data_IF_452414484920
#
_entry.id   IF_452414484920
#
_cell.length_a   1.000
_cell.length_b   1.000
_cell.length_c   1.000
_cell.angle_alpha   90.00
_cell.angle_beta   90.00
_cell.angle_gamma   90.00
#
_symmetry.space_group_name_H-M   'P 1'
#
loop_
_entity.id
_entity.type
_entity.pdbx_description
1 polymer ?
#
# COMPACT_ATOMS: atom_id res chain seq x y z
N UNK A 1 18.71 0.69 -4.78
CA UNK A 1 17.38 0.66 -4.27
C UNK A 1 16.80 0.56 -5.44
N UNK A 2 15.44 -0.76 -4.91
CA UNK A 2 14.71 -1.27 -5.88
C UNK A 2 13.52 -0.21 -5.94
N UNK A 3 13.47 0.67 -7.19
CA UNK A 3 12.41 1.42 -7.28
C UNK A 3 11.93 0.31 -8.45
N UNK A 4 10.01 -0.03 -7.27
CA UNK A 4 9.23 -0.34 -8.33
C UNK A 4 8.04 0.00 -9.05
N UNK A 5 8.22 0.16 -10.17
CA UNK A 5 7.58 1.01 -11.18
C UNK A 5 6.44 0.25 -11.94
N UNK A 6 5.80 -0.98 -11.16
CA UNK A 6 4.51 -1.80 -11.32
C UNK A 6 4.03 -1.51 -11.11
N UNK A 7 3.13 -1.15 -10.68
CA UNK A 7 2.03 -0.29 -9.99
C UNK A 7 1.22 0.46 -11.15
N UNK A 8 0.01 -0.01 -11.25
CA UNK A 8 -0.60 0.73 -12.39
C UNK A 8 -2.24 1.51 -11.55
N UNK A 9 -2.27 0.98 -10.62
CA UNK A 9 -3.50 1.40 -10.06
C UNK A 9 -2.93 2.51 -8.77
N UNK A 10 -1.64 2.53 -8.35
CA UNK A 10 -0.78 3.59 -7.36
C UNK A 10 0.13 3.67 -8.11
N UNK A 11 0.33 5.46 -7.69
CA UNK A 11 1.31 6.30 -7.86
C UNK A 11 1.72 8.03 -6.70
N UNK A 12 2.90 7.86 -6.26
CA UNK A 12 3.43 8.84 -6.00
C UNK A 12 3.26 9.96 -6.47
N UNK A 13 2.58 10.88 -6.72
CA UNK A 13 2.31 11.63 -7.22
C UNK A 13 3.55 13.09 -7.19
N UNK A 14 3.66 13.42 -5.70
CA UNK A 14 4.41 14.37 -5.13
C UNK A 14 4.60 14.46 -3.83
N UNK A 15 5.44 14.87 -3.34
CA UNK A 15 6.12 14.69 -1.92
C UNK A 15 6.54 16.45 -1.54
N UNK A 16 6.25 16.60 -0.25
CA UNK A 16 6.85 17.60 0.16
C UNK A 16 6.21 18.04 1.76
N UNK A 17 6.57 18.84 2.64
CA UNK A 17 6.22 19.30 3.74
C UNK A 17 5.64 18.30 4.63
N UNK A 18 6.16 17.02 4.96
CA UNK A 18 5.82 15.93 5.55
C UNK A 18 4.75 15.26 5.13
N UNK A 19 4.02 15.38 3.63
CA UNK A 19 3.10 14.55 2.98
C UNK A 19 3.05 14.44 1.75
N UNK A 20 2.29 13.16 1.46
CA UNK A 20 2.90 13.02 -0.13
C UNK A 20 1.11 12.75 -0.66
N UNK A 21 1.58 13.27 -2.18
CA UNK A 21 0.30 13.26 -2.81
C UNK A 21 -0.22 12.15 -3.35
N UNK A 22 -0.78 11.46 -3.37
CA UNK A 22 -1.21 9.95 -4.11
C UNK A 22 -2.37 10.09 -4.81
N UNK A 23 -2.12 9.12 -5.87
CA UNK A 23 -3.43 8.27 -6.56
C UNK A 23 -3.27 6.73 -6.24
N UNK A 24 -4.92 6.82 -5.99
CA UNK A 24 -5.07 5.38 -6.05
C UNK A 24 -6.64 4.86 -6.59
N UNK A 25 -6.27 4.35 -8.00
CA UNK A 25 -7.06 4.34 -9.31
C UNK A 25 -7.05 5.60 -9.58
N UNK A 26 -8.45 6.01 -9.69
CA UNK A 26 -9.19 7.18 -10.00
C UNK A 26 -9.73 8.23 -8.65
N UNK A 27 -8.63 7.92 -7.26
CA UNK A 27 -9.20 8.48 -6.30
C UNK A 27 -7.40 9.52 -6.08
N UNK A 28 -7.74 10.32 -5.73
CA UNK A 28 -6.40 11.39 -4.94
C UNK A 28 -6.30 11.64 -3.66
N UNK A 29 -5.20 11.23 -3.28
CA UNK A 29 -5.24 11.25 -1.84
C UNK A 29 -3.91 11.62 -1.30
N UNK A 30 -4.20 12.81 0.10
CA UNK A 30 -2.77 13.43 0.35
C UNK A 30 -2.82 13.15 2.08
N UNK A 31 -1.72 12.36 2.39
CA UNK A 31 -1.83 11.69 3.26
C UNK A 31 -0.29 11.82 4.07
N UNK A 32 0.11 12.65 5.45
CA UNK A 32 1.19 12.43 6.10
C UNK A 32 2.23 11.38 6.14
N UNK A 33 3.78 11.97 6.43
CA UNK A 33 4.47 11.28 5.39
C UNK A 33 6.31 12.01 6.19
N UNK A 34 6.06 11.83 7.94
CA UNK A 34 7.12 12.60 8.46
C UNK A 34 8.67 12.72 7.98
N UNK A 35 8.67 11.20 7.01
CA UNK A 35 9.88 10.82 6.47
C UNK A 35 10.38 12.28 5.44
N UNK A 36 9.29 12.78 4.79
CA UNK A 36 9.29 13.90 3.85
C UNK A 36 9.60 15.23 4.38
N UNK A 37 11.39 15.53 4.57
CA UNK A 37 11.55 16.92 4.84
C UNK A 37 11.70 17.59 4.11
N UNK A 38 11.57 17.96 3.13
CA UNK A 38 11.75 18.98 2.18
C UNK A 38 10.05 19.57 1.74
N UNK A 39 10.57 20.98 1.38
CA UNK A 39 9.17 21.66 1.59
C UNK A 39 8.70 21.38 -0.33
N UNK A 40 7.43 21.51 -0.01
CA UNK A 40 6.54 21.36 -1.62
C UNK A 40 6.82 22.78 -2.34
N UNK A 41 7.06 21.99 -3.61
CA UNK A 41 7.25 23.17 -4.44
C UNK A 41 6.02 24.12 -5.08
N UNK A 42 5.34 23.64 -4.82
CA UNK A 42 3.48 24.16 -5.15
C UNK A 42 2.34 23.72 -4.58
N UNK A 43 1.56 24.56 -4.46
CA UNK A 43 0.50 23.79 -3.68
C UNK A 43 -0.59 22.65 -4.67
N UNK A 44 -0.89 21.51 -3.52
CA UNK A 44 -1.39 20.71 -4.27
C UNK A 44 -2.65 20.81 -4.75
N UNK A 45 -3.97 21.65 -5.63
CA UNK A 45 -5.31 21.90 -5.43
C UNK A 45 -5.87 20.60 -6.01
N UNK A 46 -5.61 19.40 -6.53
CA UNK A 46 -6.41 18.63 -7.08
C UNK A 46 -5.98 17.56 -6.24
N UNK A 47 -7.00 17.16 -5.18
CA UNK A 47 -6.94 16.11 -4.66
C UNK A 47 -8.74 15.54 -4.01
N UNK A 48 -8.98 14.57 -3.81
CA UNK A 48 -10.50 13.86 -3.21
C UNK A 48 -10.33 14.01 -1.78
N UNK A 49 -9.61 13.68 -1.01
CA UNK A 49 -9.35 13.46 0.26
C UNK A 49 -7.99 13.75 0.83
N UNK A 50 -7.68 14.52 1.81
CA UNK A 50 -6.75 14.83 2.81
C UNK A 50 -6.96 14.74 3.93
N UNK A 51 -5.69 13.78 4.73
CA UNK A 51 -5.58 13.63 6.20
C UNK A 51 -4.65 14.45 6.86
N UNK A 52 -5.23 15.15 7.99
CA UNK A 52 -4.71 15.86 8.67
C UNK A 52 -4.27 15.33 10.23
N UNK A 53 -3.04 15.55 10.61
CA UNK A 53 -2.81 15.07 11.34
C UNK A 53 -3.18 15.65 13.09
N UNK A 54 -3.65 15.49 14.02
CA UNK A 54 -4.03 16.09 15.29
C UNK A 54 -2.61 15.85 16.39
N UNK A 55 -2.61 17.37 16.94
CA UNK A 55 -1.20 17.51 17.74
C UNK A 55 -1.29 16.66 18.81
N UNK A 56 -2.44 16.42 19.00
CA UNK A 56 -2.80 15.23 20.55
C UNK A 56 -2.62 13.83 20.17
N UNK A 57 -2.15 13.56 19.13
CA UNK A 57 -2.33 11.89 18.24
C UNK A 57 -3.56 11.90 17.53
N UNK A 58 -3.41 10.62 16.63
CA UNK A 58 -4.47 10.63 15.69
C UNK A 58 -4.68 11.61 15.04
N UNK A 59 -6.20 11.79 13.90
CA UNK A 59 -6.29 12.59 12.70
C UNK A 59 -7.45 12.54 11.99
N UNK A 60 -8.02 13.07 11.64
CA UNK A 60 -9.44 12.98 10.44
C UNK A 60 -9.01 12.97 9.27
N UNK A 61 -9.93 12.72 8.32
CA UNK A 61 -10.14 12.99 6.63
C UNK A 61 -10.98 14.21 6.60
N UNK A 62 -10.21 15.00 6.27
CA UNK A 62 -11.08 15.94 5.19
C UNK A 62 -11.31 15.90 3.86
N UNK A 63 -12.82 15.59 3.28
CA UNK A 63 -13.25 15.28 2.30
C UNK A 63 -13.98 16.30 1.22
N UNK A 64 -13.26 16.21 0.50
CA UNK A 64 -13.79 17.21 -0.86
C UNK A 64 -14.60 16.99 -1.82
N UNK A 65 -14.98 15.41 -2.09
CA UNK A 65 -15.64 14.75 -2.77
C UNK A 65 -15.94 13.42 -1.59
N UNK A 66 -17.52 13.22 -2.14
CA UNK A 66 -18.30 11.94 -1.12
C UNK A 66 -17.40 10.60 -2.19
N UNK A 67 -16.17 9.82 -1.35
CA UNK A 67 -15.95 8.56 -1.74
C UNK A 67 -16.50 7.31 -1.27
N UNK A 68 -16.55 6.49 -2.16
CA UNK A 68 -16.98 5.26 -1.92
C UNK A 68 -16.63 4.82 -0.34
N UNK A 69 -17.00 3.91 0.01
CA UNK A 69 -16.33 3.38 1.55
C UNK A 69 -15.32 2.67 1.63
N UNK A 70 -15.62 1.70 0.35
CA UNK A 70 -13.87 1.44 -0.51
C UNK A 70 -13.91 1.12 -1.72
N UNK A 71 -12.79 0.80 -1.87
CA UNK A 71 -12.74 0.84 -3.61
C UNK A 71 -11.16 -0.31 -3.94
N UNK A 72 -10.99 -0.59 -5.20
CA UNK A 72 -9.64 -2.00 -5.41
C UNK A 72 -8.56 -1.05 -6.13
N UNK A 73 -7.71 -1.41 -5.85
CA UNK A 73 -6.46 -1.26 -6.40
C UNK A 73 -5.82 -2.43 -7.45
N UNK A 74 -5.30 -2.88 -8.07
CA UNK A 74 -4.80 -4.07 -8.62
C UNK A 74 -2.59 -3.76 -8.75
N UNK A 75 -2.38 -4.54 -8.39
CA UNK A 75 -0.81 -4.96 -8.51
C UNK A 75 -0.51 -6.94 -9.05
N UNK A 76 -0.02 -6.33 -10.23
CA UNK A 76 0.09 -7.46 -10.82
C UNK A 76 -1.14 -8.22 -11.10
N UNK A 77 -1.72 -9.54 -11.02
CA UNK A 77 -2.79 -10.42 -10.16
C UNK A 77 -3.88 -9.97 -9.52
N UNK A 78 -3.04 -9.71 -7.77
CA UNK A 78 -4.01 -9.24 -6.89
C UNK A 78 -4.29 -8.38 -6.77
N UNK A 79 -5.60 -7.84 -6.25
CA UNK A 79 -6.72 -6.95 -6.32
C UNK A 79 -6.42 -6.76 -4.48
N UNK A 80 -6.34 -5.72 -4.12
CA UNK A 80 -6.84 -5.21 -2.79
C UNK A 80 -7.92 -4.54 -2.78
N UNK A 81 -8.39 -4.81 -1.42
CA UNK A 81 -9.33 -3.45 -0.96
C UNK A 81 -9.19 -1.97 -0.24
N UNK A 82 -9.13 -1.35 -0.16
CA UNK A 82 -8.28 0.17 -0.01
C UNK A 82 -9.55 1.02 0.20
N UNK A 83 -9.48 1.63 1.65
CA UNK A 83 -10.33 2.75 2.07
C UNK A 83 -9.98 3.67 2.68
N UNK A 84 -10.14 4.92 3.47
CA UNK A 84 -9.78 6.06 4.34
C UNK A 84 -10.18 5.04 5.56
N UNK A 85 -9.20 4.69 6.71
CA UNK A 85 -9.39 4.18 7.51
C UNK A 85 -10.28 5.38 8.30
N UNK A 86 -9.73 5.42 9.75
CA UNK A 86 -9.73 5.88 10.80
C UNK A 86 -8.33 6.32 11.25
N UNK A 87 -7.02 6.06 10.91
CA UNK A 87 -5.73 6.65 11.23
C UNK A 87 -5.49 7.57 9.29
N UNK A 88 -4.41 7.27 9.07
CA UNK A 88 -3.55 8.15 7.92
C UNK A 88 -3.47 6.84 7.14
N UNK A 89 -3.77 5.72 7.27
CA UNK A 89 -3.40 4.34 6.35
C UNK A 89 -4.54 3.86 5.56
N UNK A 90 -4.22 3.30 4.58
CA UNK A 90 -5.39 2.79 3.54
C UNK A 90 -5.92 1.80 3.05
N UNK A 91 -5.35 0.60 4.50
CA UNK A 91 -5.11 -0.48 3.98
C UNK A 91 -3.96 -1.07 3.49
N UNK A 92 -3.44 -0.77 2.72
CA UNK A 92 -2.14 -1.61 2.35
C UNK A 92 -0.76 -0.60 2.42
N UNK A 93 0.29 -1.19 1.90
CA UNK A 93 1.21 -0.25 2.07
C UNK A 93 2.20 -0.95 0.41
N UNK A 94 2.07 0.08 -0.82
CA UNK A 94 2.08 0.25 -1.64
C UNK A 94 3.86 -0.13 -1.82
N UNK A 95 4.46 0.23 -1.21
CA UNK A 95 6.02 0.58 -1.07
C UNK A 95 6.79 -0.94 -0.52
N UNK A 96 5.61 -1.69 -0.24
CA UNK A 96 5.67 -3.00 -0.09
C UNK A 96 6.07 -4.22 -1.11
N UNK A 97 5.80 -3.30 -2.44
CA UNK A 97 5.31 -4.20 -3.53
C UNK A 97 6.65 -4.58 -3.99
N UNK A 98 7.94 -4.12 -3.69
CA UNK A 98 9.21 -4.97 -4.37
C UNK A 98 9.30 -6.37 -3.42
N UNK A 99 9.43 -6.41 -2.39
CA UNK A 99 8.93 -7.34 -1.30
C UNK A 99 8.16 -8.76 -2.05
N UNK A 100 6.70 -8.03 -2.31
CA UNK A 100 5.76 -8.82 -3.00
C UNK A 100 6.81 -9.64 -4.05
N UNK A 101 6.88 -8.99 -4.73
CA UNK A 101 7.70 -9.44 -5.87
C UNK A 101 8.68 -10.55 -5.54
N UNK A 102 9.59 -10.16 -5.05
CA UNK A 102 10.74 -10.90 -3.96
C UNK A 102 10.36 -12.44 -3.44
N UNK A 103 8.63 -12.04 -2.30
CA UNK A 103 8.12 -13.52 -1.86
C UNK A 103 7.69 -14.15 -3.16
N UNK A 104 7.44 -13.33 -4.09
CA UNK A 104 7.05 -14.35 -5.40
C UNK A 104 7.89 -15.00 -6.21
N UNK A 105 8.68 -14.29 -6.52
CA UNK A 105 10.23 -15.08 -7.16
C UNK A 105 10.49 -16.26 -6.15
N UNK A 106 10.50 -15.89 -5.51
CA UNK A 106 11.87 -17.19 -4.18
C UNK A 106 10.69 -18.73 -4.14
N UNK A 107 9.52 -18.04 -4.17
CA UNK A 107 8.25 -19.10 -4.10
C UNK A 107 8.54 -19.95 -5.04
N UNK A 108 8.32 -19.33 -6.05
CA UNK A 108 8.29 -19.74 -7.22
C UNK A 108 9.23 -20.51 -8.25
N UNK A 109 10.58 -19.94 -7.91
CA UNK A 109 11.94 -20.37 -8.00
C UNK A 109 11.78 -22.32 -6.87
N UNK A 110 11.63 -21.93 -5.87
CA UNK A 110 11.46 -23.18 -4.83
C UNK A 110 10.98 -24.32 -4.96
N UNK A 111 9.60 -23.84 -5.51
CA UNK A 111 7.97 -24.64 -5.86
C UNK A 111 8.63 -26.00 -7.62
N UNK A 112 9.45 -25.27 -8.07
CA UNK A 112 10.18 -25.77 -8.99
C UNK A 112 10.81 -27.28 -9.04
N UNK A 113 11.50 -27.53 -7.35
CA UNK A 113 12.15 -28.68 -7.13
C UNK A 113 11.75 -29.50 -5.89
N UNK A 114 10.82 -28.49 -5.46
CA UNK A 114 9.75 -29.21 -3.96
C UNK A 114 8.49 -29.27 -3.82
N UNK A 115 7.67 -30.03 -3.70
CA UNK A 115 6.28 -30.55 -3.67
C UNK A 115 5.92 -29.46 -2.41
N UNK A 116 6.16 -29.06 -1.30
CA UNK A 116 5.85 -28.45 -0.18
C UNK A 116 6.87 -27.23 -0.04
N UNK A 117 5.93 -26.10 0.21
CA UNK A 117 6.52 -25.02 1.01
C UNK A 117 5.43 -24.49 1.91
N UNK A 118 6.01 -24.28 3.09
CA UNK A 118 5.02 -23.38 4.16
C UNK A 118 5.74 -21.63 4.15
N UNK A 119 5.02 -21.58 4.64
CA UNK A 119 5.16 -19.72 4.53
C UNK A 119 4.64 -18.83 5.72
N UNK A 120 5.59 -18.61 6.97
CA UNK A 120 5.38 -17.79 7.70
C UNK A 120 5.49 -16.24 7.90
N UNK A 121 4.43 -15.46 7.61
CA UNK A 121 4.42 -14.21 7.43
C UNK A 121 4.03 -13.64 9.25
N UNK A 122 4.83 -12.91 9.28
CA UNK A 122 4.73 -12.31 11.16
C UNK A 122 4.50 -10.64 10.61
N UNK A 123 3.66 -10.29 11.89
CA UNK A 123 3.14 -9.06 11.58
C UNK A 123 2.68 -8.34 10.46
N UNK A 124 1.50 -9.78 9.98
CA UNK A 124 1.23 -9.52 8.41
C UNK A 124 0.03 -8.83 8.08
N UNK A 125 -0.21 -7.53 8.78
CA UNK A 125 -1.18 -6.33 8.73
C UNK A 125 -2.75 -7.24 7.64
N UNK A 126 -2.90 -6.61 6.98
CA UNK A 126 -3.82 -6.83 6.15
C UNK A 126 -3.59 -7.94 5.29
N UNK A 127 -2.65 -8.37 5.37
CA UNK A 127 -2.65 -9.70 4.51
C UNK A 127 -1.61 -9.89 2.94
N UNK A 128 -1.31 -8.79 2.75
CA UNK A 128 -1.44 -8.68 1.25
C UNK A 128 0.31 -9.70 0.75
N UNK A 129 1.54 -9.95 2.09
CA UNK A 129 2.34 -10.36 1.38
C UNK A 129 2.25 -11.96 1.60
N UNK A 130 1.08 -12.15 2.86
CA UNK A 130 -0.19 -13.95 2.67
C UNK A 130 -0.53 -14.31 1.52
N UNK A 131 -1.41 -13.05 0.74
CA UNK A 131 -2.20 -13.23 -0.55
C UNK A 131 -0.84 -13.48 -1.67
N UNK A 132 0.45 -12.90 -1.65
CA UNK A 132 1.50 -12.92 -2.70
C UNK A 132 2.24 -14.38 -2.30
N UNK A 133 2.27 -14.68 -1.18
CA UNK A 133 2.82 -15.88 -0.77
C UNK A 133 1.84 -17.38 -1.46
N UNK A 134 0.88 -17.01 -0.69
CA UNK A 134 -0.40 -18.15 -1.90
C UNK A 134 -0.48 -18.21 -2.91
N UNK A 135 -0.60 -16.94 -3.74
CA UNK A 135 -0.57 -17.01 -5.33
C UNK A 135 0.96 -17.24 -5.71
N UNK A 136 1.70 -17.41 -5.15
CA UNK A 136 3.00 -18.03 -5.71
C UNK A 136 3.46 -18.95 -5.53
N UNK A 137 2.41 -19.81 -5.32
CA UNK A 137 2.37 -21.73 -4.78
C UNK A 137 2.69 -22.16 -3.40
N UNK A 138 2.63 -21.47 -2.43
CA UNK A 138 2.89 -21.90 -1.16
C UNK A 138 1.61 -22.79 -0.88
N UNK A 139 1.98 -24.00 -0.16
CA UNK A 139 1.30 -25.18 0.08
C UNK A 139 0.84 -24.26 1.54
N UNK A 140 1.02 -23.57 2.91
CA UNK A 140 0.77 -23.28 3.88
C UNK A 140 0.85 -21.44 4.08
N UNK A 141 0.14 -21.28 4.59
CA UNK A 141 0.85 -19.72 4.84
C UNK A 141 -0.26 -19.72 5.92
N UNK A 142 1.09 -18.99 7.46
CA UNK A 142 0.40 -18.56 8.69
C UNK A 142 0.80 -17.47 8.49
N UNK A 143 -0.55 -16.72 8.98
CA UNK A 143 -0.93 -15.51 9.27
C UNK A 143 -1.02 -14.98 10.30
N UNK A 144 -0.05 -14.00 11.02
CA UNK A 144 0.48 -13.62 12.40
C UNK A 144 -0.10 -12.10 12.36
N UNK A 145 -0.89 -11.57 13.27
CA UNK A 145 -0.98 -10.45 13.57
C UNK A 145 -0.08 -9.62 14.54
#
# INVERSE_FOLDING_TARGET
MNTNNNWKDYECIKTGNGEKLERWNNIILIRPDPQIIWNKTEKWNNYDAHYHRSSEGGGYWEFKKKLPEHWTVNYKDLTFKVSPTNFKHTGIFPEQSSNWDFINKKITEYRKTHDEMRVLNLFAYTGCATMMASFSGATEVVHVL
#
